data_IF_414497478044
#
_entry.id   IF_414497478044
#
_cell.length_a   1.000
_cell.length_b   1.000
_cell.length_c   1.000
_cell.angle_alpha   90.00
_cell.angle_beta   90.00
_cell.angle_gamma   90.00
#
_symmetry.space_group_name_H-M   'P 1'
#
loop_
_entity.id
_entity.type
_entity.pdbx_description
1 polymer ?
#
# COMPACT_ATOMS: atom_id res chain seq x y z
N UNK A 1 -9.00 -12.75 2.15
CA UNK A 1 -8.42 -11.59 2.68
C UNK A 1 -7.04 -12.49 1.69
N UNK A 2 -5.91 -11.40 0.80
CA UNK A 2 -5.02 -11.95 -0.25
C UNK A 2 -3.81 -12.56 0.73
N UNK A 3 -3.29 -14.25 0.67
CA UNK A 3 -2.91 -15.33 1.68
C UNK A 3 -1.50 -14.63 1.75
N UNK A 4 -1.10 -14.60 0.46
CA UNK A 4 0.26 -14.05 0.36
C UNK A 4 0.54 -12.46 1.03
N UNK A 5 -0.34 -11.61 0.92
CA UNK A 5 -0.08 -10.52 1.73
C UNK A 5 -0.25 -10.52 3.12
N UNK A 6 -0.99 -11.63 3.88
CA UNK A 6 -1.24 -11.83 4.84
C UNK A 6 -0.07 -12.72 5.39
N UNK A 7 0.37 -12.81 5.05
CA UNK A 7 1.83 -13.79 5.63
C UNK A 7 2.78 -12.71 5.29
N UNK A 8 3.07 -11.90 4.21
CA UNK A 8 4.04 -10.55 4.67
C UNK A 8 3.73 -9.57 5.61
N UNK A 9 2.16 -9.52 6.10
CA UNK A 9 2.22 -8.85 7.04
C UNK A 9 2.57 -9.17 8.74
N UNK A 10 2.75 -10.54 8.50
CA UNK A 10 2.59 -11.58 9.81
C UNK A 10 4.14 -10.88 9.87
N UNK A 11 4.91 -11.09 9.05
CA UNK A 11 6.62 -10.79 8.73
C UNK A 11 6.88 -9.83 9.27
N UNK A 12 6.26 -8.53 8.85
CA UNK A 12 6.48 -7.02 9.04
C UNK A 12 6.69 -7.03 10.39
N UNK A 13 8.52 -5.83 10.48
CA UNK A 13 9.03 -5.38 11.63
C UNK A 13 8.62 -4.03 11.62
N UNK A 14 8.09 -3.19 12.81
CA UNK A 14 7.86 -1.64 12.60
C UNK A 14 8.87 -0.97 13.71
N UNK A 15 9.57 -0.25 13.15
CA UNK A 15 10.53 0.76 14.26
C UNK A 15 10.16 2.09 14.20
N UNK A 16 9.73 2.68 15.17
CA UNK A 16 9.71 4.18 15.65
C UNK A 16 11.02 4.63 15.90
N UNK A 17 11.54 5.66 15.17
CA UNK A 17 12.42 6.62 15.60
C UNK A 17 12.29 7.43 16.55
N UNK A 18 13.74 7.75 17.82
CA UNK A 18 13.55 8.94 18.48
C UNK A 18 13.01 10.29 17.54
N UNK A 19 12.87 10.43 16.46
CA UNK A 19 11.62 11.63 16.02
C UNK A 19 10.08 11.65 15.87
N UNK A 20 10.15 9.88 16.48
CA UNK A 20 8.54 9.71 16.34
C UNK A 20 8.05 9.43 15.20
N UNK A 21 9.20 9.41 13.79
CA UNK A 21 8.63 8.21 12.63
C UNK A 21 8.72 6.82 12.83
N UNK A 22 7.49 6.39 12.15
CA UNK A 22 7.07 4.92 12.04
C UNK A 22 7.40 4.42 10.52
N UNK A 23 8.33 3.65 10.46
CA UNK A 23 9.14 2.74 9.89
C UNK A 23 9.31 0.90 9.83
N UNK A 24 8.85 0.66 8.33
CA UNK A 24 8.89 -0.75 8.08
C UNK A 24 10.45 -1.00 8.19
N UNK A 25 10.85 -1.63 8.88
CA UNK A 25 12.24 -2.21 9.27
C UNK A 25 12.81 -3.37 8.28
N UNK A 26 13.07 -3.40 7.04
CA UNK A 26 13.39 -4.71 6.23
C UNK A 26 14.38 -5.51 6.76
N UNK A 27 15.31 -4.98 7.62
CA UNK A 27 16.67 -5.33 8.25
C UNK A 27 16.39 -6.56 9.63
N UNK A 28 14.96 -6.26 10.53
CA UNK A 28 14.91 -7.04 11.42
C UNK A 28 13.39 -7.62 10.93
N UNK A 29 13.15 -7.71 9.67
CA UNK A 29 12.05 -8.28 9.44
C UNK A 29 12.17 -9.90 8.87
N UNK A 30 11.20 -11.00 9.43
CA UNK A 30 12.05 -12.31 9.21
C UNK A 30 12.41 -12.89 7.56
N UNK A 31 11.03 -12.10 6.76
CA UNK A 31 10.80 -12.55 5.39
C UNK A 31 10.86 -11.57 4.65
N UNK A 32 10.11 -11.79 3.01
CA UNK A 32 9.81 -11.02 2.58
C UNK A 32 8.17 -9.82 3.10
N UNK A 33 8.64 -8.31 2.59
CA UNK A 33 7.26 -7.19 2.98
C UNK A 33 7.49 -6.85 1.89
N UNK A 34 7.79 -6.72 1.04
CA UNK A 34 7.62 -5.64 -0.19
C UNK A 34 6.26 -5.34 -0.56
N UNK A 35 5.17 -6.47 -0.84
CA UNK A 35 3.83 -6.44 -0.83
C UNK A 35 2.99 -5.35 0.02
N UNK A 36 3.14 -5.35 1.26
CA UNK A 36 3.33 -4.77 2.52
C UNK A 36 3.59 -3.29 2.50
N UNK A 37 5.14 -3.20 1.73
CA UNK A 37 5.78 -1.55 1.90
C UNK A 37 4.92 -1.09 0.19
N UNK A 38 4.58 -1.72 -0.92
CA UNK A 38 3.73 -1.51 -2.01
C UNK A 38 2.40 -1.02 -1.85
N UNK A 39 1.86 -1.54 -1.02
CA UNK A 39 0.21 -0.98 -0.37
C UNK A 39 0.44 0.20 0.64
N UNK A 40 1.71 0.38 1.18
CA UNK A 40 1.94 1.90 2.16
C UNK A 40 2.16 2.75 0.88
N UNK A 41 2.78 2.56 0.50
CA UNK A 41 3.48 3.40 -0.67
C UNK A 41 2.15 3.76 -1.70
N UNK A 42 1.12 3.31 -1.97
CA UNK A 42 0.05 2.89 -2.99
C UNK A 42 -0.83 3.38 -2.58
N UNK A 43 -1.28 3.34 -1.03
CA UNK A 43 -2.17 4.27 -0.26
C UNK A 43 -1.85 5.98 -0.26
N UNK A 44 -0.41 5.40 0.17
CA UNK A 44 0.01 7.37 0.60
C UNK A 44 -0.44 7.94 -0.81
N UNK A 45 -0.19 7.31 -2.65
CA UNK A 45 -0.30 8.06 -3.02
C UNK A 45 -1.92 7.96 -3.52
N UNK A 46 -2.74 6.75 -3.24
CA UNK A 46 -4.48 7.65 -3.32
C UNK A 46 -4.60 8.33 -2.41
N UNK A 47 -4.69 8.56 -1.49
CA UNK A 47 -4.94 9.69 -0.47
C UNK A 47 -4.46 11.27 -0.96
N UNK A 48 -3.14 11.26 -1.52
CA UNK A 48 -2.66 12.64 -2.45
C UNK A 48 -3.47 12.61 -3.18
N UNK A 49 -3.61 11.92 -3.95
CA UNK A 49 -4.08 12.32 -5.43
C UNK A 49 -6.13 11.71 -5.74
N UNK A 50 -6.47 11.86 -4.73
CA UNK A 50 -8.13 11.94 -4.24
C UNK A 50 -8.44 13.20 -5.02
N UNK A 51 -8.11 13.42 -6.01
CA UNK A 51 -8.74 14.24 -7.07
C UNK A 51 -9.96 13.38 -7.58
N UNK A 52 -11.37 14.21 -6.99
CA UNK A 52 -12.82 13.99 -7.32
C UNK A 52 -13.23 13.74 -9.07
N UNK A 53 -12.05 13.70 -9.73
CA UNK A 53 -12.38 13.90 -11.09
C UNK A 53 -13.37 12.60 -11.35
N UNK A 54 -14.58 12.38 -11.90
CA UNK A 54 -15.27 11.70 -11.99
C UNK A 54 -14.67 10.50 -13.22
N UNK A 55 -14.92 9.31 -12.84
CA UNK A 55 -14.41 8.23 -13.45
C UNK A 55 -14.66 8.12 -15.00
N UNK A 56 -13.45 8.13 -16.10
CA UNK A 56 -13.81 8.15 -17.36
C UNK A 56 -14.96 7.73 -18.07
N UNK A 57 -14.81 6.43 -17.68
CA UNK A 57 -16.20 5.28 -17.34
C UNK A 57 -17.80 6.39 -17.17
N UNK A 58 -17.70 6.93 -16.26
CA UNK A 58 -18.89 7.74 -15.88
C UNK A 58 -19.57 8.52 -16.79
N UNK A 59 -19.03 9.19 -17.56
CA UNK A 59 -19.07 10.02 -18.51
C UNK A 59 -19.14 9.38 -19.70
N UNK A 60 -18.52 8.26 -20.22
CA UNK A 60 -18.25 7.56 -21.53
C UNK A 60 -18.55 6.16 -21.70
N UNK A 61 -19.45 5.90 -20.54
CA UNK A 61 -19.31 4.28 -20.35
C UNK A 61 -18.89 2.88 -20.91
N UNK A 62 -18.78 1.87 -20.85
CA UNK A 62 -18.12 0.88 -21.20
C UNK A 62 -18.21 0.82 -22.40
N UNK A 63 -16.33 0.36 -23.32
CA UNK A 63 -16.23 0.57 -24.74
C UNK A 63 -16.29 -0.84 -24.72
N UNK A 64 -17.10 -1.59 -25.34
CA UNK A 64 -17.10 -2.93 -25.76
C UNK A 64 -16.54 -2.94 -27.06
N UNK A 65 -15.37 -3.63 -27.61
CA UNK A 65 -14.98 -3.73 -29.21
C UNK A 65 -15.26 -5.32 -29.01
#
# INVERSE_FOLDING_TARGET
GHPVLRWMMDNIYIRTDPAGNIKPDKAKSTEKIDGVVATIMGLDRAIRNEDNGDSVYDGRGLLML
#
